data_IF_700769992458
#
_entry.id   IF_700769992458
#
_cell.length_a   1.000
_cell.length_b   1.000
_cell.length_c   1.000
_cell.angle_alpha   90.00
_cell.angle_beta   90.00
_cell.angle_gamma   90.00
#
_symmetry.space_group_name_H-M   'P 1'
#
loop_
_entity.id
_entity.type
_entity.pdbx_description
1 polymer ?
#
# COMPACT_ATOMS: atom_id res chain seq x y z
N UNK A 1 -5.92 -1.35 -15.21
CA UNK A 1 -7.07 -1.99 -16.06
C UNK A 1 -7.76 -3.39 -15.15
N UNK A 2 -9.27 -3.02 -14.72
CA UNK A 2 -9.80 -4.39 -13.93
C UNK A 2 -9.69 -5.29 -14.21
N UNK A 3 -8.77 -6.93 -14.26
CA UNK A 3 -9.09 -7.58 -14.82
C UNK A 3 -10.59 -8.44 -14.75
N UNK A 4 -11.61 -7.66 -14.35
CA UNK A 4 -13.28 -8.36 -14.19
C UNK A 4 -14.15 -7.46 -14.88
N UNK A 5 -14.11 -5.92 -14.57
CA UNK A 5 -14.94 -5.35 -14.97
C UNK A 5 -14.59 -4.60 -16.02
N UNK A 6 -13.46 -4.02 -17.12
CA UNK A 6 -12.65 -3.73 -18.00
C UNK A 6 -12.63 -2.12 -17.40
N UNK A 7 -13.42 -1.77 -16.23
CA UNK A 7 -12.83 -0.26 -15.99
C UNK A 7 -11.47 0.12 -15.56
N UNK A 8 -10.84 1.05 -16.67
CA UNK A 8 -9.57 1.63 -16.43
C UNK A 8 -9.52 2.85 -15.41
N UNK A 9 -9.01 2.25 -14.53
CA UNK A 9 -8.83 2.91 -12.98
C UNK A 9 -7.22 3.72 -12.94
N UNK A 10 -7.40 4.65 -12.68
CA UNK A 10 -6.12 5.56 -12.50
C UNK A 10 -5.27 4.34 -11.39
N UNK A 11 -3.95 4.67 -11.51
CA UNK A 11 -3.13 3.78 -11.36
C UNK A 11 -2.61 4.11 -10.16
N UNK A 12 -3.07 5.21 -8.89
CA UNK A 12 -3.03 5.59 -7.55
C UNK A 12 -3.74 4.65 -6.72
N UNK A 13 -2.88 4.27 -5.63
CA UNK A 13 -3.35 3.62 -4.61
C UNK A 13 -4.92 4.36 -3.49
N UNK A 14 -5.34 4.54 -3.63
CA UNK A 14 -6.51 5.50 -3.29
C UNK A 14 -7.74 5.32 -3.95
N UNK A 15 -7.73 5.40 -5.05
CA UNK A 15 -8.48 5.33 -6.39
C UNK A 15 -8.86 3.10 -6.60
N UNK A 16 -7.58 2.93 -6.23
CA UNK A 16 -7.74 1.57 -6.73
C UNK A 16 -8.42 0.77 -5.42
N UNK A 17 -8.68 1.45 -4.35
CA UNK A 17 -9.12 0.58 -3.47
C UNK A 17 -10.38 1.82 -3.42
N UNK A 18 -11.06 2.71 -3.55
CA UNK A 18 -12.02 2.91 -4.07
C UNK A 18 -12.53 1.81 -4.92
N UNK A 19 -12.37 1.82 -5.87
CA UNK A 19 -12.79 0.43 -6.76
C UNK A 19 -12.76 -0.96 -6.32
N UNK A 20 -12.19 -1.53 -5.15
CA UNK A 20 -12.40 -2.41 -4.14
C UNK A 20 -13.74 -2.97 -3.95
N UNK A 21 -13.99 -1.87 -3.36
CA UNK A 21 -15.48 -1.74 -2.69
C UNK A 21 -16.71 -1.62 -3.64
N UNK A 22 -16.46 -0.87 -4.77
CA UNK A 22 -17.37 -0.51 -5.42
C UNK A 22 -17.74 -1.54 -6.94
N UNK A 23 -16.58 -2.36 -7.19
CA UNK A 23 -16.75 -2.93 -8.42
C UNK A 23 -17.72 -3.65 -8.50
N UNK A 24 -18.65 -3.75 -9.60
CA UNK A 24 -20.14 -4.43 -9.82
C UNK A 24 -19.89 -5.60 -10.40
N UNK A 25 -18.52 -5.93 -10.05
CA UNK A 25 -18.30 -7.65 -10.60
C UNK A 25 -18.68 -8.57 -9.77
N UNK A 26 -19.40 -9.61 -9.66
CA UNK A 26 -20.38 -10.51 -8.68
C UNK A 26 -18.53 -10.69 -8.57
N UNK A 27 -18.27 -10.78 -6.87
CA UNK A 27 -17.67 -11.80 -6.12
C UNK A 27 -17.64 -13.06 -5.84
N UNK A 28 -16.56 -13.64 -6.67
CA UNK A 28 -16.83 -15.21 -6.44
C UNK A 28 -16.72 -15.65 -5.40
N UNK A 29 -16.25 -14.63 -3.86
CA UNK A 29 -15.92 -15.45 -2.77
C UNK A 29 -16.76 -13.98 -1.55
N UNK A 30 -17.56 -14.01 -1.41
CA UNK A 30 -18.31 -12.96 -0.50
C UNK A 30 -17.85 -13.23 1.13
N UNK A 31 -16.79 -14.02 1.05
CA UNK A 31 -15.80 -13.88 2.31
C UNK A 31 -15.19 -13.22 2.90
N UNK A 32 -14.35 -12.37 1.67
CA UNK A 32 -13.44 -11.50 1.71
C UNK A 32 -13.95 -10.36 1.10
N UNK A 33 -13.68 -9.04 1.99
CA UNK A 33 -14.08 -7.84 1.66
C UNK A 33 -13.52 -6.87 0.68
N UNK A 34 -12.53 -7.27 0.86
CA UNK A 34 -11.22 -6.85 -0.22
C UNK A 34 -10.47 -7.31 -1.22
N UNK A 35 -10.80 -7.16 -2.55
CA UNK A 35 -10.47 -8.11 -3.54
C UNK A 35 -9.30 -7.40 -4.52
N UNK A 36 -8.41 -7.97 -4.65
CA UNK A 36 -7.22 -7.55 -5.90
C UNK A 36 -7.64 -7.22 -7.32
N UNK A 37 -8.03 -6.46 -8.09
CA UNK A 37 -8.16 -7.24 -9.56
C UNK A 37 -7.11 -6.87 -10.92
N UNK A 38 -6.00 -6.97 -10.19
CA UNK A 38 -4.84 -7.22 -11.00
C UNK A 38 -4.09 -8.65 -10.95
N UNK A 39 -4.32 -8.97 -9.38
CA UNK A 39 -4.59 -10.88 -9.41
C UNK A 39 -5.08 -11.18 -8.45
N UNK A 40 -4.80 -12.39 -7.90
CA UNK A 40 -5.87 -12.99 -7.29
C UNK A 40 -5.41 -12.69 -5.47
N UNK A 41 -5.08 -11.54 -5.18
CA UNK A 41 -4.69 -11.70 -3.88
C UNK A 41 -6.13 -11.06 -3.40
N UNK A 42 -6.67 -11.49 -2.09
CA UNK A 42 -7.95 -11.00 -1.32
C UNK A 42 -7.56 -11.11 -0.22
N UNK A 43 -8.48 -10.30 0.75
CA UNK A 43 -8.00 -10.03 2.39
C UNK A 43 -9.35 -9.63 2.85
N UNK A 44 -9.78 -9.55 4.26
CA UNK A 44 -10.46 -9.09 4.76
C UNK A 44 -10.45 -7.47 5.59
N UNK A 45 -9.01 -7.08 5.47
CA UNK A 45 -8.40 -5.75 5.86
C UNK A 45 -8.36 -4.80 4.46
N UNK A 46 -8.85 -3.65 5.01
CA UNK A 46 -8.17 -2.81 3.71
C UNK A 46 -7.04 -2.10 3.85
N UNK A 47 -6.25 -2.10 4.95
CA UNK A 47 -4.94 -1.94 5.33
C UNK A 47 -3.85 -2.70 4.30
N UNK A 48 -4.41 -4.16 4.63
CA UNK A 48 -3.69 -4.91 3.80
C UNK A 48 -3.85 -5.01 1.97
N UNK A 49 -5.12 -4.38 1.97
CA UNK A 49 -5.53 -4.29 0.46
C UNK A 49 -4.46 -3.21 -0.30
N UNK A 50 -4.25 -1.84 0.72
CA UNK A 50 -3.55 -0.82 0.26
C UNK A 50 -1.97 -1.18 0.12
N UNK A 51 -1.83 -1.75 1.14
CA UNK A 51 -0.53 -2.35 1.48
C UNK A 51 -0.21 -2.97 -0.19
N UNK A 52 -0.87 -4.05 -0.53
CA UNK A 52 -0.94 -4.94 -1.92
C UNK A 52 -0.94 -4.00 -3.12
N UNK A 53 -1.51 -3.38 -3.09
CA UNK A 53 -2.05 -2.36 -4.22
C UNK A 53 -0.44 -1.74 -4.34
N UNK A 54 0.31 -1.20 -3.84
CA UNK A 54 1.64 -0.39 -3.85
C UNK A 54 2.72 -1.17 -4.33
N UNK A 55 2.52 -2.72 -4.23
CA UNK A 55 3.36 -3.50 -4.66
C UNK A 55 3.24 -3.72 -6.75
N UNK A 56 1.71 -3.33 -6.87
CA UNK A 56 1.85 -3.19 -8.02
C UNK A 56 2.52 -1.93 -8.62
N UNK A 57 2.18 -0.80 -7.83
CA UNK A 57 2.14 0.19 -8.44
C UNK A 57 3.79 0.68 -8.11
N UNK A 58 4.28 0.17 -7.09
CA UNK A 58 6.04 0.49 -7.28
C UNK A 58 5.84 1.48 -6.27
N UNK A 59 4.47 2.01 -5.67
CA UNK A 59 4.85 3.09 -4.71
C UNK A 59 5.53 3.00 -3.04
N UNK A 60 6.56 3.98 -3.00
CA UNK A 60 7.57 3.74 -1.69
C UNK A 60 7.39 5.06 -1.14
N UNK A 61 6.28 5.37 -0.56
CA UNK A 61 5.91 7.01 -0.16
C UNK A 61 6.59 7.00 1.06
N UNK A 62 7.45 6.49 1.28
CA UNK A 62 8.12 6.37 2.91
C UNK A 62 9.96 6.46 2.97
N UNK A 63 10.25 7.57 2.66
CA UNK A 63 11.32 8.46 2.59
C UNK A 63 12.64 8.41 4.05
N UNK A 64 13.43 7.92 3.81
CA UNK A 64 14.55 8.00 4.87
C UNK A 64 15.04 9.37 5.17
N UNK A 65 15.07 10.06 6.46
CA UNK A 65 16.02 11.16 6.12
C UNK A 65 16.92 11.70 6.24
N UNK A 66 17.60 10.26 6.68
CA UNK A 66 19.25 10.48 6.53
C UNK A 66 19.74 10.10 5.04
N UNK A 67 19.26 9.23 4.27
CA UNK A 67 20.06 8.89 3.16
C UNK A 67 19.11 8.51 1.88
N UNK A 68 17.90 9.37 2.03
CA UNK A 68 17.05 9.56 1.12
C UNK A 68 16.57 8.15 0.60
N UNK A 69 16.82 6.78 1.14
CA UNK A 69 16.32 5.51 0.87
C UNK A 69 14.73 5.47 1.02
N UNK A 70 13.99 4.96 0.00
CA UNK A 70 12.71 5.28 0.11
C UNK A 70 11.75 3.69 0.35
N UNK A 71 11.02 3.37 0.89
CA UNK A 71 10.36 2.36 1.47
C UNK A 71 8.56 2.16 1.05
N UNK A 72 8.16 0.99 0.96
CA UNK A 72 6.66 1.07 0.72
C UNK A 72 5.99 0.66 2.29
N UNK A 73 6.96 0.59 3.12
CA UNK A 73 6.07 0.19 4.43
C UNK A 73 6.97 1.30 5.84
N UNK A 74 6.09 1.49 6.47
CA UNK A 74 6.65 2.64 7.78
C UNK A 74 7.53 1.71 8.46
N UNK A 75 7.24 0.52 8.58
CA UNK A 75 8.09 -0.98 9.63
C UNK A 75 9.23 -1.12 9.12
N UNK A 76 9.35 -0.87 7.75
CA UNK A 76 10.17 -1.06 6.69
C UNK A 76 11.74 -0.13 6.83
N UNK A 77 11.36 1.27 7.29
CA UNK A 77 11.49 2.55 7.27
C UNK A 77 12.04 2.36 8.87
N UNK A 78 11.26 1.91 10.15
CA UNK A 78 12.12 1.92 10.91
C UNK A 78 12.76 1.42 11.71
N UNK A 79 13.30 -0.16 10.98
CA UNK A 79 13.95 -0.84 10.85
C UNK A 79 15.20 -0.77 10.18
N UNK A 80 15.21 0.04 8.89
CA UNK A 80 16.33 0.61 8.39
C UNK A 80 17.20 1.58 9.18
N UNK A 81 16.44 2.68 9.38
CA UNK A 81 16.82 3.68 10.33
C UNK A 81 17.64 2.97 11.64
N UNK A 82 17.01 2.48 12.38
CA UNK A 82 17.12 1.61 13.84
C UNK A 82 18.65 0.91 13.85
N UNK A 83 18.94 0.23 12.48
CA UNK A 83 19.98 -1.01 12.33
C UNK A 83 21.02 0.15 11.32
N UNK A 84 20.89 0.74 10.30
CA UNK A 84 21.58 1.54 9.88
C UNK A 84 22.00 2.61 9.96
N UNK A 85 21.28 3.65 10.66
CA UNK A 85 21.60 4.96 11.48
C UNK A 85 21.60 4.73 12.84
N UNK A 86 21.49 3.87 13.77
CA UNK A 86 21.78 3.67 15.23
C UNK A 86 20.54 4.27 16.27
N UNK A 87 19.23 4.97 15.78
CA UNK A 87 18.57 6.02 16.07
C UNK A 87 17.26 4.96 16.99
N UNK A 88 16.92 5.52 17.95
CA UNK A 88 15.96 5.11 18.87
C UNK A 88 14.49 5.13 19.00
N UNK A 89 13.63 4.26 19.07
CA UNK A 89 12.31 4.27 18.82
C UNK A 89 11.57 6.11 19.11
N UNK A 90 12.34 6.81 20.30
CA UNK A 90 11.77 7.92 20.59
C UNK A 90 12.23 8.85 19.65
N UNK A 91 12.99 8.52 18.28
CA UNK A 91 13.42 9.66 17.49
C UNK A 91 12.25 9.73 15.81
N UNK A 92 11.97 8.47 16.26
CA UNK A 92 10.77 7.71 14.63
C UNK A 92 9.83 8.79 14.88
N UNK A 93 9.08 9.17 16.10
CA UNK A 93 7.41 9.98 16.01
C UNK A 93 8.02 10.84 15.27
N UNK A 94 8.77 11.43 14.65
CA UNK A 94 8.49 12.97 13.52
C UNK A 94 9.20 12.43 12.46
N UNK A 95 9.51 11.64 11.68
CA UNK A 95 9.58 11.00 10.74
C UNK A 95 8.64 11.14 9.69
N UNK A 96 8.83 12.48 9.26
CA UNK A 96 7.25 13.34 8.22
C UNK A 96 7.63 12.29 7.05
N UNK A 97 6.08 11.73 7.16
CA UNK A 97 5.57 11.51 5.99
C UNK A 97 5.49 12.14 4.68
N UNK A 98 6.19 12.52 3.84
CA UNK A 98 6.42 12.99 2.92
C UNK A 98 5.49 11.92 1.66
N UNK A 99 4.17 12.36 1.78
CA UNK A 99 3.40 11.60 0.82
C UNK A 99 3.85 12.80 -0.26
N UNK A 100 4.16 12.31 -1.68
CA UNK A 100 4.96 12.63 -2.87
C UNK A 100 3.41 12.63 -3.16
#
# INVERSE_FOLDING_TARGET
>A
MCQYCLCNINKVTEEILKHTKACEYPRRDVSFNHICFTCDYHTYMSESMRRHIRKHLGEKPFVCQYCLLTFSRKDRLNSHVKVKHHIHKSALSGISIVKK
#
